data_IF_248099183968
#
_entry.id   IF_248099183968
#
_cell.length_a   1.000
_cell.length_b   1.000
_cell.length_c   1.000
_cell.angle_alpha   90.00
_cell.angle_beta   90.00
_cell.angle_gamma   90.00
#
_symmetry.space_group_name_H-M   'P 1'
#
loop_
_entity.id
_entity.type
_entity.pdbx_description
1 polymer ?
#
# COMPACT_ATOMS: atom_id res chain seq x y z
N UNK A 1 -16.02 5.92 91.57
CA UNK A 1 -15.60 4.67 90.78
C UNK A 1 -14.64 5.84 89.35
N UNK A 2 -13.74 5.45 89.29
CA UNK A 2 -12.94 6.29 88.48
C UNK A 2 -12.97 5.54 86.63
N UNK A 3 -12.92 6.81 85.76
CA UNK A 3 -12.66 6.90 84.65
C UNK A 3 -12.72 5.70 83.07
N UNK A 4 -12.70 5.79 82.01
CA UNK A 4 -12.34 7.01 80.87
C UNK A 4 -12.97 7.72 79.78
N UNK A 5 -12.60 8.66 79.96
CA UNK A 5 -12.65 9.08 78.25
C UNK A 5 -11.94 8.42 77.68
N UNK A 6 -12.94 7.58 76.20
CA UNK A 6 -11.90 7.22 74.77
C UNK A 6 -12.45 8.38 73.93
N UNK A 7 -11.74 8.80 73.71
CA UNK A 7 -11.58 9.88 72.43
C UNK A 7 -11.23 8.65 71.23
N UNK A 8 -11.78 8.35 70.41
CA UNK A 8 -11.55 7.86 69.21
C UNK A 8 -11.14 8.96 68.19
N UNK A 9 -10.07 8.64 67.84
CA UNK A 9 -9.44 9.45 66.77
C UNK A 9 -9.53 9.08 65.67
N UNK A 10 -10.48 10.07 64.68
CA UNK A 10 -10.39 10.36 62.86
C UNK A 10 -9.03 10.13 61.98
N UNK A 11 -9.07 9.23 61.47
CA UNK A 11 -8.35 8.95 60.55
C UNK A 11 -8.24 9.07 58.93
N UNK A 12 -7.64 10.43 58.50
CA UNK A 12 -8.04 10.53 57.50
C UNK A 12 -7.96 9.34 56.50
N UNK A 13 -8.81 9.02 55.54
CA UNK A 13 -8.20 8.56 54.62
C UNK A 13 -7.83 9.18 53.41
N UNK A 14 -6.74 10.20 52.84
CA UNK A 14 -6.52 10.60 51.78
C UNK A 14 -5.69 9.68 51.39
N UNK A 15 -6.13 8.53 50.46
CA UNK A 15 -4.70 8.06 49.45
C UNK A 15 -4.94 8.79 48.46
N UNK A 16 -4.22 9.17 47.84
CA UNK A 16 -3.94 10.24 47.01
C UNK A 16 -4.35 9.35 45.25
N UNK A 17 -5.33 9.66 44.81
CA UNK A 17 -4.99 10.30 43.08
C UNK A 17 -3.77 10.54 42.47
N UNK A 18 -2.62 9.62 42.77
CA UNK A 18 -1.80 9.83 41.22
C UNK A 18 -2.02 9.72 40.42
N UNK A 19 -1.87 11.06 39.80
CA UNK A 19 -1.88 11.35 38.21
C UNK A 19 -0.74 10.74 37.67
N UNK A 20 -0.67 9.56 37.38
CA UNK A 20 0.63 9.22 36.38
C UNK A 20 0.99 9.42 34.82
N UNK A 21 0.92 11.14 34.76
CA UNK A 21 1.63 11.35 33.76
C UNK A 21 2.97 10.71 33.06
N UNK A 22 2.22 9.37 32.47
CA UNK A 22 3.36 8.74 31.47
C UNK A 22 4.07 9.80 30.71
N UNK A 23 4.89 10.40 30.66
CA UNK A 23 5.85 11.01 29.17
C UNK A 23 5.58 10.10 28.26
N UNK A 24 4.86 10.59 27.45
CA UNK A 24 4.73 9.53 26.46
C UNK A 24 6.13 9.33 25.42
N UNK A 25 6.14 7.80 25.29
CA UNK A 25 7.53 6.90 25.11
C UNK A 25 8.00 7.53 23.78
N UNK A 26 9.51 8.30 24.55
CA UNK A 26 10.63 8.99 23.63
C UNK A 26 10.66 7.79 22.51
N UNK A 27 10.10 7.49 21.51
CA UNK A 27 10.50 6.60 20.66
C UNK A 27 11.94 6.71 20.05
N UNK A 28 12.94 6.12 20.48
CA UNK A 28 14.16 6.23 19.44
C UNK A 28 14.30 6.75 18.72
N UNK A 29 14.79 7.81 17.67
CA UNK A 29 14.65 7.78 16.41
C UNK A 29 15.68 6.77 15.31
N UNK A 30 15.00 5.70 14.38
CA UNK A 30 15.36 4.58 13.63
C UNK A 30 16.96 4.71 13.10
N UNK A 31 17.42 3.66 13.49
CA UNK A 31 18.90 3.84 13.25
C UNK A 31 18.86 3.84 11.59
N UNK A 32 20.27 4.48 11.50
CA UNK A 32 20.41 4.55 10.01
C UNK A 32 20.04 3.11 9.13
N UNK A 33 20.78 2.00 9.39
CA UNK A 33 20.97 0.63 9.26
C UNK A 33 18.99 0.17 9.09
N UNK A 34 18.29 0.29 10.17
CA UNK A 34 16.85 0.52 10.42
C UNK A 34 15.63 1.53 9.55
N UNK A 35 16.38 2.49 9.06
CA UNK A 35 16.11 3.33 7.94
C UNK A 35 16.48 2.47 6.56
N UNK A 36 17.45 2.01 6.62
CA UNK A 36 17.83 1.33 5.07
C UNK A 36 17.23 0.12 5.07
N UNK A 37 16.93 -0.79 6.28
CA UNK A 37 16.06 -1.68 5.62
C UNK A 37 14.87 -1.35 5.63
N UNK A 38 13.99 -0.64 6.28
CA UNK A 38 12.36 -0.23 5.89
C UNK A 38 12.23 0.18 4.64
N UNK A 39 13.52 1.32 3.87
CA UNK A 39 13.61 1.89 2.56
C UNK A 39 13.32 0.16 1.28
N UNK A 40 14.32 -0.75 1.87
CA UNK A 40 14.49 -1.81 0.75
C UNK A 40 12.90 -2.51 1.12
N UNK A 41 12.35 -2.51 2.40
CA UNK A 41 11.35 -2.91 2.22
C UNK A 41 9.97 -2.43 1.89
N UNK A 42 9.89 -0.68 1.20
CA UNK A 42 8.81 -0.35 0.66
C UNK A 42 9.84 -0.36 -0.62
N UNK A 43 10.16 -0.46 -0.95
CA UNK A 43 11.16 -0.73 -2.84
C UNK A 43 10.35 -2.11 -3.33
N UNK A 44 9.70 -1.90 -4.46
CA UNK A 44 8.97 -2.88 -5.36
C UNK A 44 9.27 -2.99 -6.83
N UNK A 45 9.78 -4.41 -7.10
CA UNK A 45 10.35 -4.42 -8.64
C UNK A 45 9.58 -5.12 -9.30
N UNK A 46 9.24 -5.24 -10.81
CA UNK A 46 8.93 -6.14 -11.37
C UNK A 46 9.47 -5.85 -12.69
N UNK A 47 9.16 -7.18 -13.53
CA UNK A 47 9.61 -7.36 -14.77
C UNK A 47 8.51 -7.52 -15.78
N UNK A 48 8.21 -7.52 -16.80
CA UNK A 48 7.36 -7.68 -18.13
C UNK A 48 8.25 -8.04 -19.33
N UNK A 49 7.69 -9.11 -20.26
CA UNK A 49 8.26 -10.02 -20.86
C UNK A 49 7.16 -9.74 -22.16
N UNK A 50 7.98 -9.78 -23.57
CA UNK A 50 6.89 -9.92 -24.58
C UNK A 50 7.55 -10.68 -25.91
N UNK A 51 7.48 -11.65 -26.01
CA UNK A 51 7.93 -12.53 -27.38
C UNK A 51 7.85 -11.51 -28.79
N UNK A 52 8.98 -10.90 -29.23
CA UNK A 52 8.42 -10.42 -30.37
C UNK A 52 7.75 -10.55 -31.87
N UNK A 53 8.52 -11.84 -32.16
CA UNK A 53 7.54 -12.55 -33.10
C UNK A 53 6.09 -12.68 -32.92
N UNK A 54 5.35 -12.84 -31.77
CA UNK A 54 3.89 -13.01 -31.63
C UNK A 54 3.20 -11.95 -31.56
N UNK A 55 3.68 -10.49 -31.80
CA UNK A 55 3.27 -9.64 -31.81
C UNK A 55 2.68 -9.22 -33.05
N UNK A 56 1.60 -7.98 -32.84
CA UNK A 56 0.78 -8.25 -33.90
C UNK A 56 1.82 -7.69 -35.19
N UNK A 57 1.55 -7.38 -36.24
CA UNK A 57 2.33 -6.53 -37.64
C UNK A 57 2.84 -7.44 -38.53
N UNK A 58 3.01 -6.31 -39.74
CA UNK A 58 3.29 -6.36 -41.13
C UNK A 58 4.75 -6.47 -41.24
N UNK A 59 5.54 -5.86 -39.92
CA UNK A 59 6.94 -5.63 -40.21
C UNK A 59 7.83 -5.76 -39.49
N UNK A 60 8.89 -5.90 -39.05
CA UNK A 60 9.72 -6.20 -37.65
C UNK A 60 9.82 -5.18 -36.83
N UNK A 61 10.02 -3.88 -37.58
CA UNK A 61 10.00 -2.92 -36.24
C UNK A 61 8.79 -2.81 -36.04
N UNK A 62 7.09 -2.57 -36.43
CA UNK A 62 5.90 -2.56 -35.91
C UNK A 62 6.08 -3.91 -35.14
N UNK A 63 6.34 -4.87 -34.88
CA UNK A 63 6.50 -6.08 -33.98
C UNK A 63 7.22 -5.76 -32.88
N UNK A 64 7.98 -5.06 -33.35
CA UNK A 64 9.11 -5.08 -31.89
C UNK A 64 9.02 -3.89 -31.42
N UNK A 65 7.80 -2.75 -31.96
CA UNK A 65 7.31 -1.35 -31.42
C UNK A 65 6.19 -2.39 -30.30
N UNK A 66 5.05 -3.18 -30.71
CA UNK A 66 4.54 -4.05 -30.00
C UNK A 66 4.87 -4.69 -29.00
N UNK A 67 5.63 -5.25 -28.96
CA UNK A 67 6.63 -6.05 -28.08
C UNK A 67 7.02 -5.37 -26.88
N UNK A 68 7.11 -3.64 -27.18
CA UNK A 68 7.44 -2.82 -26.24
C UNK A 68 6.24 -2.58 -25.71
N UNK A 69 5.54 -2.15 -26.13
CA UNK A 69 4.20 -1.80 -25.26
C UNK A 69 3.47 -2.83 -24.36
N UNK A 70 3.69 -4.35 -25.10
CA UNK A 70 3.46 -5.30 -24.26
C UNK A 70 4.57 -5.83 -23.16
N UNK A 71 5.37 -5.99 -23.09
CA UNK A 71 6.37 -6.03 -22.38
C UNK A 71 6.37 -4.62 -21.15
N UNK A 72 5.85 -3.73 -21.39
CA UNK A 72 6.17 -2.79 -20.15
C UNK A 72 4.19 -2.75 -19.70
N UNK A 73 3.04 -3.01 -20.39
CA UNK A 73 2.12 -3.53 -19.83
C UNK A 73 1.87 -4.94 -18.72
N UNK A 74 2.46 -5.88 -19.03
CA UNK A 74 2.95 -7.13 -18.05
C UNK A 74 3.88 -6.71 -17.00
N UNK A 75 4.67 -5.74 -17.11
CA UNK A 75 5.55 -5.48 -15.81
C UNK A 75 4.80 -4.70 -15.03
N UNK A 76 3.53 -3.58 -15.52
CA UNK A 76 2.73 -2.66 -14.78
C UNK A 76 1.46 -3.95 -14.20
N UNK A 77 1.39 -4.93 -15.01
CA UNK A 77 0.57 -5.71 -14.69
C UNK A 77 1.01 -6.52 -13.06
N UNK A 78 2.31 -7.17 -13.26
CA UNK A 78 2.91 -8.09 -12.37
C UNK A 78 3.15 -6.78 -11.19
N UNK A 79 3.49 -5.86 -11.13
CA UNK A 79 3.77 -4.35 -10.27
C UNK A 79 2.06 -4.54 -9.31
N UNK A 80 0.93 -4.71 -10.43
CA UNK A 80 -0.42 -4.39 -9.54
C UNK A 80 -0.45 -5.66 -8.81
N UNK A 81 -0.33 -6.82 -9.57
CA UNK A 81 -0.29 -8.49 -8.25
C UNK A 81 0.32 -8.36 -7.11
N UNK A 82 1.61 -7.78 -7.13
CA UNK A 82 2.40 -7.35 -6.15
C UNK A 82 1.62 -6.56 -5.09
N UNK A 83 1.23 -5.57 -5.42
CA UNK A 83 0.62 -4.46 -4.38
C UNK A 83 -0.82 -4.82 -3.95
N UNK A 84 -1.59 -5.34 -4.99
CA UNK A 84 -2.93 -5.14 -4.64
C UNK A 84 -3.65 -6.64 -4.70
N UNK A 85 -2.90 -8.00 -4.85
CA UNK A 85 -2.85 -8.89 -4.85
C UNK A 85 -4.02 -9.65 -6.22
N UNK A 86 -4.17 -10.76 -6.33
CA UNK A 86 -5.21 -11.28 -7.79
C UNK A 86 -6.40 -11.74 -6.68
N UNK A 87 -7.40 -11.31 -7.26
CA UNK A 87 -8.87 -12.11 -7.78
C UNK A 87 -8.99 -13.10 -8.07
N UNK A 88 -9.20 -14.34 -7.43
CA UNK A 88 -9.54 -15.56 -7.73
C UNK A 88 -10.98 -16.11 -7.49
N UNK A 89 -11.60 -16.38 -8.46
CA UNK A 89 -12.86 -17.50 -8.39
C UNK A 89 -12.89 -18.88 -8.99
N UNK A 90 -13.70 -19.42 -8.30
CA UNK A 90 -13.80 -21.31 -8.27
C UNK A 90 -15.09 -21.05 -8.55
N UNK A 91 -15.80 -22.47 -9.46
CA UNK A 91 -17.02 -22.49 -9.64
C UNK A 91 -17.33 -23.85 -9.92
N UNK A 92 -17.47 -24.87 -8.23
CA UNK A 92 -17.93 -25.92 -8.38
C UNK A 92 -19.53 -26.37 -8.28
N UNK A 93 -19.59 -27.20 -9.26
CA UNK A 93 -20.68 -28.39 -9.50
C UNK A 93 -20.47 -29.67 -8.40
N UNK A 94 -21.26 -29.76 -7.57
CA UNK A 94 -20.92 -31.39 -6.91
C UNK A 94 -22.73 -31.62 -6.99
N UNK A 95 -22.16 -32.95 -8.10
CA UNK A 95 -24.08 -34.07 -8.38
C UNK A 95 -23.27 -35.33 -7.29
N UNK A 96 -24.25 -35.74 -6.31
CA UNK A 96 -23.56 -36.91 -6.04
C UNK A 96 -22.40 -37.18 -5.56
N UNK A 97 -21.86 -36.45 -4.84
CA UNK A 97 -20.42 -37.08 -3.98
C UNK A 97 -19.02 -36.88 -4.84
N UNK A 98 -19.35 -36.40 -6.66
CA UNK A 98 -18.14 -36.91 -7.40
C UNK A 98 -18.39 -35.19 -8.02
N UNK A 99 -17.12 -34.44 -7.77
CA UNK A 99 -16.82 -33.53 -8.27
C UNK A 99 -16.75 -33.06 -10.14
N UNK A 100 -17.22 -32.88 -10.90
CA UNK A 100 -17.80 -33.00 -12.17
C UNK A 100 -17.00 -32.03 -12.83
N UNK A 101 -16.78 -30.45 -12.66
CA UNK A 101 -15.46 -29.56 -13.46
C UNK A 101 -15.86 -28.97 -12.35
N UNK A 102 -13.92 -28.32 -12.63
CA UNK A 102 -13.72 -26.80 -11.47
C UNK A 102 -13.19 -25.88 -12.39
N UNK A 103 -13.68 -24.69 -12.46
CA UNK A 103 -13.74 -23.82 -13.30
C UNK A 103 -13.03 -22.55 -12.44
N UNK A 104 -11.53 -22.28 -12.36
CA UNK A 104 -10.83 -20.99 -11.61
C UNK A 104 -10.51 -19.79 -12.86
N UNK A 105 -11.11 -18.66 -12.62
CA UNK A 105 -10.92 -17.53 -13.25
C UNK A 105 -10.25 -16.89 -11.99
N UNK A 106 -9.25 -15.93 -13.11
CA UNK A 106 -8.13 -14.77 -12.46
C UNK A 106 -8.39 -13.44 -12.81
N UNK A 107 -8.31 -12.42 -12.04
CA UNK A 107 -8.29 -10.75 -12.11
C UNK A 107 -7.72 -10.18 -11.62
N UNK A 108 -7.12 -9.12 -12.38
CA UNK A 108 -5.50 -8.50 -11.50
C UNK A 108 -6.40 -6.82 -11.56
N UNK A 109 -6.53 -6.17 -10.83
CA UNK A 109 -7.56 -4.72 -10.79
C UNK A 109 -6.19 -3.77 -9.87
N UNK A 110 -6.16 -2.53 -10.68
CA UNK A 110 -5.50 -1.90 -9.71
C UNK A 110 -4.90 -0.45 -10.61
N UNK A 111 -4.36 0.49 -9.78
CA UNK A 111 -3.65 1.43 -10.41
C UNK A 111 -2.20 1.99 -9.71
N UNK A 112 -1.19 2.10 -10.39
CA UNK A 112 0.26 2.14 -10.40
C UNK A 112 0.58 3.38 -10.86
N UNK A 113 0.41 4.23 -9.57
CA UNK A 113 1.69 5.24 -9.50
C UNK A 113 2.99 5.63 -9.27
N UNK A 114 3.49 6.22 -10.09
CA UNK A 114 5.04 6.94 -9.84
C UNK A 114 5.54 5.58 -9.70
N UNK A 115 5.84 4.74 -10.01
CA UNK A 115 6.68 3.22 -10.86
C UNK A 115 7.46 4.05 -11.67
N UNK A 116 8.72 3.55 -11.84
CA UNK A 116 9.62 4.30 -13.29
C UNK A 116 10.07 2.46 -13.46
N UNK A 117 10.52 2.97 -14.62
CA UNK A 117 11.37 2.53 -15.48
C UNK A 117 13.12 2.34 -15.13
N UNK A 118 13.55 1.03 -14.75
CA UNK A 118 14.79 1.08 -14.65
C UNK A 118 15.59 0.20 -15.64
N UNK A 119 14.56 -0.31 -16.72
CA UNK A 119 15.27 -0.86 -17.92
C UNK A 119 14.61 -1.21 -19.09
N UNK A 120 15.07 -1.46 -20.54
CA UNK A 120 14.20 -1.49 -21.31
C UNK A 120 15.33 -2.62 -22.23
N UNK A 121 15.12 -3.62 -22.64
CA UNK A 121 15.93 -4.31 -23.57
C UNK A 121 15.05 -5.17 -24.37
N UNK A 122 16.14 -5.76 -25.03
CA UNK A 122 15.68 -7.09 -25.66
C UNK A 122 16.75 -8.25 -25.61
N UNK A 123 16.46 -9.40 -25.43
CA UNK A 123 17.36 -10.62 -25.45
C UNK A 123 16.25 -11.88 -26.63
N UNK A 124 17.80 -11.97 -27.78
CA UNK A 124 17.21 -12.81 -28.45
C UNK A 124 15.70 -12.48 -29.18
N UNK A 125 14.47 -13.07 -28.91
CA UNK A 125 13.21 -13.15 -29.78
C UNK A 125 12.06 -12.37 -28.57
N UNK A 126 12.82 -12.08 -27.41
CA UNK A 126 11.78 -11.39 -26.31
C UNK A 126 12.19 -9.96 -26.06
N UNK A 127 11.62 -8.88 -26.03
CA UNK A 127 11.66 -7.77 -25.14
C UNK A 127 11.35 -7.67 -23.45
N UNK A 128 12.49 -6.97 -22.82
CA UNK A 128 11.61 -7.41 -21.32
C UNK A 128 11.69 -5.70 -21.18
N UNK A 129 11.24 -5.21 -20.04
CA UNK A 129 10.93 -4.14 -19.13
C UNK A 129 10.88 -4.33 -17.45
N UNK A 130 12.08 -3.74 -17.06
CA UNK A 130 11.79 -3.52 -15.50
C UNK A 130 11.35 -1.94 -15.35
N UNK A 131 10.93 -2.85 -14.15
CA UNK A 131 10.17 -1.37 -13.10
C UNK A 131 10.35 -1.12 -11.62
N UNK A 132 10.66 -0.33 -11.15
CA UNK A 132 10.75 0.23 -9.64
C UNK A 132 10.03 1.15 -9.16
N UNK A 133 9.10 0.60 -7.44
CA UNK A 133 7.99 1.14 -7.53
C UNK A 133 8.71 1.83 -5.86
N UNK A 134 8.48 2.74 -5.18
CA UNK A 134 8.60 2.57 -4.04
C UNK A 134 7.52 3.68 -3.11
N UNK A 135 7.21 2.64 -2.54
CA UNK A 135 5.62 2.98 -1.20
C UNK A 135 6.10 4.11 -0.14
N UNK A 136 7.03 4.60 -0.07
CA UNK A 136 7.08 5.77 0.91
C UNK A 136 6.86 6.93 0.01
N UNK A 137 7.27 7.18 -1.32
CA UNK A 137 7.14 8.11 -2.17
C UNK A 137 5.71 8.36 -2.71
N UNK A 138 4.85 7.55 -2.42
CA UNK A 138 2.72 7.85 -2.33
C UNK A 138 2.78 8.05 -1.19
N UNK A 139 2.79 7.58 0.02
CA UNK A 139 2.35 8.08 1.48
C UNK A 139 2.62 9.59 1.30
N UNK A 140 3.98 9.86 0.72
CA UNK A 140 4.40 11.67 0.99
C UNK A 140 3.54 12.48 0.24
N UNK A 141 3.29 11.75 -1.07
CA UNK A 141 2.35 12.60 -2.16
C UNK A 141 0.63 12.69 -1.63
N UNK A 142 -0.07 11.57 -1.15
CA UNK A 142 -0.97 11.33 -0.03
C UNK A 142 -1.19 12.61 0.55
N UNK A 143 0.01 12.61 1.55
CA UNK A 143 0.06 13.47 3.01
C UNK A 143 -0.32 15.04 2.03
N UNK A 144 0.91 15.14 1.16
CA UNK A 144 0.93 16.90 0.45
C UNK A 144 -0.21 17.13 -0.13
N UNK A 145 -1.06 16.20 -0.54
CA UNK A 145 -2.39 16.60 -1.56
C UNK A 145 -3.15 16.88 -0.09
N UNK A 146 -3.33 15.87 0.60
CA UNK A 146 -4.58 15.89 1.76
C UNK A 146 -4.27 17.36 2.36
N UNK A 147 -2.85 18.30 2.80
CA UNK A 147 -2.78 19.33 3.16
C UNK A 147 -2.87 20.37 2.38
N UNK A 148 -2.87 20.22 1.19
CA UNK A 148 -3.23 21.32 0.03
C UNK A 148 -4.84 21.50 0.55
N UNK A 149 -5.67 20.58 0.36
CA UNK A 149 -7.26 20.58 -0.19
C UNK A 149 -7.87 21.41 1.88
N UNK A 150 -6.91 20.83 2.77
CA UNK A 150 -7.34 21.50 4.00
C UNK A 150 -7.09 23.22 3.93
N UNK A 151 -5.85 22.96 3.15
CA UNK A 151 -5.47 24.80 3.08
C UNK A 151 -7.22 25.29 2.18
N UNK A 152 -7.80 24.95 1.32
CA UNK A 152 -8.08 25.76 0.37
C UNK A 152 -9.88 25.42 1.14
N UNK A 153 -10.20 25.41 2.26
CA UNK A 153 -11.78 26.26 2.37
C UNK A 153 -11.66 27.45 1.84
N UNK A 154 -12.45 27.25 0.61
CA UNK A 154 -13.26 28.84 0.61
C UNK A 154 -14.14 29.41 1.13
N UNK A 155 -14.16 30.15 2.19
CA UNK A 155 -15.18 30.59 2.74
C UNK A 155 -16.00 31.70 1.64
N UNK A 156 -16.97 31.07 2.13
CA UNK A 156 -18.17 31.43 0.59
C UNK A 156 -18.97 32.74 1.80
N UNK A 157 -18.86 33.83 1.41
CA UNK A 157 -19.69 34.78 2.18
C UNK A 157 -21.01 34.55 2.08
N UNK A 158 -22.25 34.45 3.22
CA UNK A 158 -23.60 34.63 3.24
C UNK A 158 -24.15 35.78 2.56
N UNK A 159 -24.88 35.31 1.04
CA UNK A 159 -25.61 36.29 0.73
C UNK A 159 -26.77 36.63 1.56
N UNK A 160 -26.78 37.83 2.14
CA UNK A 160 -28.04 38.17 2.55
C UNK A 160 -29.18 38.86 1.62
N UNK A 161 -30.12 38.43 1.41
CA UNK A 161 -31.34 39.39 0.63
C UNK A 161 -32.32 39.60 0.95
N UNK A 162 -32.42 41.00 0.64
CA UNK A 162 -33.15 41.81 1.27
C UNK A 162 -34.54 41.76 1.08
#
# INVERSE_FOLDING_TARGET
>A
MKSYLSAILIIPLLSACAHFAEKPPVVPEPTAEEKAEVIKKSLFTSVGYASIDAQPGNSFDLKMLNAIKASKIEAYKEMVEQIHGVLIRADDTVEGAVLIDDKIEAQVKGLVRGARILKSYHEGGVYITELEFDMQTLLFLQKTEASQQAGKTIRVKPSVYY
#
